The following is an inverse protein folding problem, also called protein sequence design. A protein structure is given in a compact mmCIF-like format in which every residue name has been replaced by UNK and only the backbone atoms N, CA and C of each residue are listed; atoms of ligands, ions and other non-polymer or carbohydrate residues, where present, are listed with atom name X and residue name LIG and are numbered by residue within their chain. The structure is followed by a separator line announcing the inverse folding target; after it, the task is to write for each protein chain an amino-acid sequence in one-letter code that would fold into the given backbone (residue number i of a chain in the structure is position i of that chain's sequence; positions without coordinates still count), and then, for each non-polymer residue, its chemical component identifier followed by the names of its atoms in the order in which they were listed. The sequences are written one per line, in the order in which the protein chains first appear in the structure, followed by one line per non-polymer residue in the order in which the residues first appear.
data_IF_113751362785
#
_entry.id   IF_113751362785
#
_cell.length_a   1.000
_cell.length_b   1.000
_cell.length_c   1.000
_cell.angle_alpha   90.00
_cell.angle_beta   90.00
_cell.angle_gamma   90.00
#
_symmetry.space_group_name_H-M   'P 1'
#
loop_
_entity.id
_entity.type
_entity.pdbx_description
1 polymer ?
#
# COMPACT_ATOMS: atom_id res chain seq x y z
N UNK A 1 -39.47 -21.22 -8.44
CA UNK A 1 -37.95 -22.07 -8.84
C UNK A 1 -36.39 -21.43 -9.19
N UNK A 2 -36.88 -20.10 -10.41
CA UNK A 2 -35.83 -19.33 -10.17
C UNK A 2 -35.01 -18.92 -9.39
N UNK A 3 -35.71 -18.77 -8.38
CA UNK A 3 -35.21 -17.65 -6.62
C UNK A 3 -34.09 -18.59 -5.98
N UNK A 4 -34.52 -19.81 -6.37
CA UNK A 4 -33.95 -21.42 -5.14
C UNK A 4 -32.54 -21.55 -6.16
N UNK A 5 -32.51 -21.97 -7.52
CA UNK A 5 -31.52 -21.84 -8.31
C UNK A 5 -30.49 -20.52 -8.04
N UNK A 6 -31.11 -19.65 -8.23
CA UNK A 6 -30.14 -18.18 -8.00
C UNK A 6 -29.50 -18.16 -6.67
N UNK A 7 -30.08 -18.92 -5.47
CA UNK A 7 -29.29 -18.90 -4.33
C UNK A 7 -28.25 -20.00 -4.30
N UNK A 8 -28.48 -21.12 -4.94
CA UNK A 8 -27.78 -22.41 -4.96
C UNK A 8 -26.48 -21.92 -5.79
N UNK A 9 -26.70 -21.46 -7.07
CA UNK A 9 -25.87 -20.87 -7.67
C UNK A 9 -25.11 -19.74 -6.84
N UNK A 10 -25.44 -18.46 -6.30
CA UNK A 10 -24.60 -17.70 -5.90
C UNK A 10 -23.77 -18.91 -4.57
N UNK A 11 -24.47 -19.79 -3.42
CA UNK A 11 -23.83 -20.74 -2.68
C UNK A 11 -22.60 -21.32 -2.92
N UNK A 12 -22.97 -21.94 -4.93
CA UNK A 12 -21.73 -22.27 -5.18
C UNK A 12 -20.35 -21.52 -6.06
N UNK A 13 -21.15 -20.16 -6.33
CA UNK A 13 -20.01 -19.17 -6.84
C UNK A 13 -19.24 -18.69 -5.59
N UNK A 14 -19.99 -18.56 -4.25
CA UNK A 14 -19.03 -17.93 -2.91
C UNK A 14 -18.54 -19.40 -2.37
N UNK A 15 -18.62 -20.78 -2.93
CA UNK A 15 -18.01 -21.55 -2.20
C UNK A 15 -16.78 -22.20 -3.26
N UNK A 16 -16.99 -21.48 -4.60
CA UNK A 16 -15.52 -21.42 -5.35
C UNK A 16 -15.23 -20.86 -5.56
N UNK A 17 -14.83 -19.30 -5.30
CA UNK A 17 -14.45 -17.75 -4.55
C UNK A 17 -14.00 -18.33 -3.39
N UNK A 18 -14.54 -19.39 -2.28
CA UNK A 18 -13.70 -19.73 -1.05
C UNK A 18 -12.57 -20.76 -1.29
N UNK A 19 -12.97 -21.86 -1.93
CA UNK A 19 -12.35 -22.82 -2.67
C UNK A 19 -10.99 -22.21 -3.48
N UNK A 20 -11.26 -21.41 -4.18
CA UNK A 20 -9.64 -20.69 -5.16
C UNK A 20 -8.53 -19.92 -3.94
N UNK A 21 -8.99 -20.03 -2.98
CA UNK A 21 -8.35 -19.99 -1.69
C UNK A 21 -7.13 -20.74 -1.83
N UNK A 22 -7.28 -22.01 -2.43
CA UNK A 22 -6.58 -23.24 -1.98
C UNK A 22 -5.30 -23.46 -2.75
N UNK A 23 -5.61 -23.03 -4.34
CA UNK A 23 -4.83 -23.45 -5.43
C UNK A 23 -4.60 -22.47 -6.31
N UNK A 24 -3.59 -21.58 -6.39
CA UNK A 24 -2.98 -20.94 -7.31
C UNK A 24 -1.40 -21.93 -7.49
N UNK A 25 -1.34 -22.77 -8.64
CA UNK A 25 -0.40 -23.06 -8.61
C UNK A 25 1.10 -22.05 -9.52
N UNK A 26 1.70 -21.29 -8.36
CA UNK A 26 2.35 -20.66 -8.44
C UNK A 26 3.29 -21.48 -8.12
N UNK A 27 4.46 -22.56 -9.53
CA UNK A 27 5.65 -23.36 -8.84
C UNK A 27 6.67 -22.31 -8.12
N UNK A 28 6.27 -22.14 -7.17
CA UNK A 28 6.95 -22.01 -5.97
C UNK A 28 6.83 -23.59 -4.71
N UNK A 29 7.80 -23.98 -4.39
CA UNK A 29 7.86 -24.77 -3.51
C UNK A 29 7.01 -24.04 -2.23
N UNK A 30 6.68 -24.59 -0.95
CA UNK A 30 6.87 -23.90 0.38
C UNK A 30 7.99 -23.16 0.61
N UNK A 31 8.38 -22.47 0.00
CA UNK A 31 9.73 -21.63 0.16
C UNK A 31 9.61 -20.77 1.29
N UNK A 32 9.96 -20.94 2.73
CA UNK A 32 10.17 -20.64 3.79
C UNK A 32 9.29 -19.26 4.70
N UNK A 33 9.80 -19.28 6.03
CA UNK A 33 9.62 -18.44 6.48
C UNK A 33 10.06 -16.89 5.77
N UNK A 34 9.92 -15.98 6.34
CA UNK A 34 10.70 -14.61 5.83
C UNK A 34 11.99 -14.71 6.47
N UNK A 35 13.08 -14.84 5.77
CA UNK A 35 13.92 -15.12 6.05
C UNK A 35 14.62 -14.83 7.09
N UNK A 36 16.06 -15.27 7.79
CA UNK A 36 17.31 -14.12 8.68
C UNK A 36 17.04 -12.81 8.26
N UNK A 37 17.49 -11.62 8.74
CA UNK A 37 18.13 -10.39 8.17
C UNK A 37 19.27 -10.66 8.28
N UNK A 38 19.62 -10.95 6.90
CA UNK A 38 21.04 -10.80 6.80
C UNK A 38 22.14 -10.04 7.46
N UNK A 39 23.30 -9.90 8.00
CA UNK A 39 24.28 -9.25 8.81
C UNK A 39 24.42 -8.20 8.62
N UNK A 40 24.04 -7.82 7.17
CA UNK A 40 24.38 -6.85 6.51
C UNK A 40 23.03 -5.46 5.96
N UNK A 41 21.80 -6.59 6.35
CA UNK A 41 20.72 -6.11 6.10
C UNK A 41 20.80 -4.66 7.30
N UNK A 42 20.10 -3.37 6.94
CA UNK A 42 20.10 -2.46 8.03
C UNK A 42 18.66 -2.28 8.39
N UNK A 43 17.95 -2.33 7.91
CA UNK A 43 16.33 -1.96 8.03
C UNK A 43 15.88 -2.98 6.76
N UNK A 44 14.44 -3.59 7.75
CA UNK A 44 13.38 -4.55 6.98
C UNK A 44 12.00 -4.08 7.34
N UNK A 45 11.12 -4.25 5.77
CA UNK A 45 9.54 -3.94 6.35
C UNK A 45 8.73 -4.60 5.80
N UNK A 46 7.73 -4.85 5.55
CA UNK A 46 6.83 -5.56 4.93
C UNK A 46 5.87 -4.10 4.32
N UNK A 47 5.53 -3.87 3.37
CA UNK A 47 4.54 -3.20 2.28
C UNK A 47 3.12 -3.63 1.76
N UNK A 48 2.21 -3.26 2.58
CA UNK A 48 1.02 -3.78 2.03
C UNK A 48 0.18 -2.46 1.81
N UNK A 49 -1.04 -2.77 0.86
CA UNK A 49 -2.06 -1.76 0.54
C UNK A 49 -3.49 -2.55 0.03
N UNK A 50 -4.57 -1.46 0.44
CA UNK A 50 -5.59 -1.74 -0.47
C UNK A 50 -6.61 -3.13 0.83
N UNK A 51 -6.18 -3.37 2.11
CA UNK A 51 -6.99 -4.20 2.78
C UNK A 51 -8.57 -3.79 2.88
N UNK A 52 -8.78 -3.00 2.35
CA UNK A 52 -11.00 -2.51 2.34
C UNK A 52 -11.34 -3.51 3.01
N UNK A 53 -11.45 -3.07 4.24
CA UNK A 53 -11.88 -3.81 6.13
C UNK A 53 -13.61 -3.10 5.65
N UNK A 54 -14.23 -4.25 6.00
CA UNK A 54 -15.86 -3.93 5.74
C UNK A 54 -15.86 -5.10 6.81
N UNK A 55 -17.73 -5.03 7.52
CA UNK A 55 -18.25 -5.61 8.40
C UNK A 55 -17.97 -7.24 8.36
N UNK A 56 -17.05 -7.91 6.96
CA UNK A 56 -17.22 -9.18 6.95
C UNK A 56 -15.75 -9.68 7.41
N UNK A 57 -15.76 -10.57 8.07
CA UNK A 57 -15.01 -11.49 9.10
C UNK A 57 -13.73 -12.23 8.19
N UNK A 58 -14.54 -12.19 6.81
CA UNK A 58 -13.56 -13.08 6.11
C UNK A 58 -12.06 -11.73 5.78
N UNK A 59 -12.62 -10.82 5.84
CA UNK A 59 -11.43 -9.80 5.23
C UNK A 59 -10.31 -9.61 6.18
N UNK A 60 -11.03 -9.51 7.72
CA UNK A 60 -9.88 -9.55 8.76
C UNK A 60 -9.40 -11.05 8.69
N UNK A 61 -10.15 -11.94 8.48
CA UNK A 61 -9.19 -13.30 8.63
C UNK A 61 -7.73 -13.56 7.15
N UNK A 62 -8.14 -12.75 6.77
CA UNK A 62 -7.16 -12.57 5.13
C UNK A 62 -5.74 -11.92 5.58
N UNK A 63 -6.55 -10.35 6.52
CA UNK A 63 -5.25 -9.86 7.68
C UNK A 63 -4.59 -10.51 8.34
N UNK A 64 -5.28 -11.38 8.91
CA UNK A 64 -4.72 -11.87 9.97
C UNK A 64 -3.68 -13.06 9.23
N UNK A 65 -3.97 -13.67 8.42
CA UNK A 65 -3.46 -14.69 7.36
C UNK A 65 -1.64 -14.08 7.31
N UNK A 66 -1.83 -12.63 6.86
CA UNK A 66 -0.43 -12.41 6.50
C UNK A 66 0.61 -11.26 8.09
N UNK A 67 -0.46 -10.99 8.74
CA UNK A 67 0.16 -10.71 10.23
C UNK A 67 0.74 -11.78 11.13
N UNK A 68 0.16 -13.05 10.59
CA UNK A 68 0.62 -14.20 11.20
C UNK A 68 2.21 -14.40 10.38
N UNK A 69 1.98 -14.35 9.01
CA UNK A 69 3.55 -14.87 8.01
C UNK A 69 4.29 -13.42 8.63
N UNK A 70 4.35 -12.18 8.45
CA UNK A 70 5.01 -11.40 9.20
C UNK A 70 5.72 -11.92 10.99
N UNK A 71 4.95 -12.08 11.78
CA UNK A 71 5.03 -12.24 12.86
C UNK A 71 5.87 -13.01 13.15
N UNK A 72 5.55 -14.54 12.44
CA UNK A 72 6.72 -15.68 12.15
C UNK A 72 8.03 -15.52 11.30
N UNK A 73 8.05 -14.49 10.83
CA UNK A 73 9.45 -13.79 10.39
C UNK A 73 10.66 -14.20 11.22
N UNK A 74 11.85 -14.92 10.69
CA UNK A 74 12.92 -15.53 11.40
C UNK A 74 13.95 -14.07 11.99
N UNK A 75 14.03 -13.20 11.46
CA UNK A 75 14.01 -11.73 12.12
C UNK A 75 12.98 -11.45 12.34
N UNK A 76 12.35 -10.20 13.08
CA UNK A 76 11.62 -9.04 13.04
C UNK A 76 11.39 -8.18 12.34
N UNK A 77 10.70 -7.82 11.76
CA UNK A 77 10.18 -6.66 10.66
C UNK A 77 10.81 -4.69 11.50
N UNK A 78 11.37 -3.79 11.13
CA UNK A 78 11.63 -2.90 11.62
C UNK A 78 10.43 -1.78 11.17
N UNK A 79 9.22 -2.34 10.48
CA UNK A 79 8.00 -2.32 9.86
C UNK A 79 7.25 -2.95 9.71
N UNK A 80 5.79 -2.76 9.36
CA UNK A 80 4.76 -2.84 8.77
C UNK A 80 4.16 -1.76 8.53
N UNK A 81 3.81 -1.54 6.96
CA UNK A 81 3.19 -0.22 6.29
C UNK A 81 1.73 -0.88 5.66
N UNK A 82 0.79 -0.22 5.90
CA UNK A 82 -0.17 -0.23 5.15
C UNK A 82 -0.48 0.90 4.59
N UNK A 83 -0.72 0.92 3.13
CA UNK A 83 -0.65 1.79 2.55
C UNK A 83 -1.67 2.40 1.98
N UNK A 84 -2.53 2.89 2.39
CA UNK A 84 -3.93 3.30 2.67
C UNK A 84 -5.13 2.03 1.57
N UNK A 85 -6.49 2.64 1.88
CA UNK A 85 -7.42 1.96 1.32
C UNK A 85 -7.76 0.86 2.29
N UNK A 86 -7.50 1.33 3.65
CA UNK A 86 -7.41 0.41 4.73
C UNK A 86 -8.75 -0.20 5.25
N UNK A 87 -9.71 0.49 4.55
CA UNK A 87 -11.33 0.13 5.65
C UNK A 87 -12.04 0.69 3.68
N UNK A 88 -13.06 -0.01 3.52
CA UNK A 88 -13.98 0.31 2.06
C UNK A 88 -14.68 1.54 2.06
N UNK A 89 -15.20 1.46 3.21
CA UNK A 89 -15.95 3.18 3.11
C UNK A 89 -15.89 3.83 4.44
N UNK A 90 -14.84 3.90 5.32
CA UNK A 90 -14.32 4.55 6.34
C UNK A 90 -15.11 4.32 7.90
N UNK A 91 -16.42 3.40 7.62
CA UNK A 91 -16.90 3.33 9.07
C UNK A 91 -16.42 2.82 9.86
N UNK A 92 -17.21 2.93 10.83
CA UNK A 92 -16.22 2.34 12.25
C UNK A 92 -16.03 1.52 12.43
N UNK A 93 -16.91 0.70 12.43
CA UNK A 93 -17.54 -0.90 11.83
C UNK A 93 -15.69 -1.32 11.41
N UNK A 94 -15.90 -0.67 10.12
CA UNK A 94 -14.41 -1.29 8.97
C UNK A 94 -13.09 -1.26 10.24
N UNK A 95 -12.83 0.24 10.76
CA UNK A 95 -11.77 0.28 11.37
C UNK A 95 -11.62 -0.46 12.67
N UNK A 96 -13.23 -0.76 13.68
CA UNK A 96 -13.07 -1.74 14.56
C UNK A 96 -12.13 -2.92 13.83
N UNK A 97 -12.83 -3.73 12.93
CA UNK A 97 -12.13 -4.55 12.18
C UNK A 97 -10.55 -4.33 11.60
N UNK A 98 -9.98 -3.59 11.99
CA UNK A 98 -8.60 -2.97 11.81
C UNK A 98 -8.15 -3.26 13.40
N UNK A 99 -9.13 -2.97 13.99
CA UNK A 99 -8.46 -3.20 15.88
C UNK A 99 -8.09 -4.85 15.81
N UNK A 100 -9.58 -5.39 15.38
CA UNK A 100 -9.78 -6.62 15.52
C UNK A 100 -8.62 -7.76 14.82
N UNK A 101 -8.46 -7.39 13.49
CA UNK A 101 -7.29 -7.68 12.57
C UNK A 101 -6.16 -8.31 13.64
N UNK A 102 -5.46 -7.09 14.24
CA UNK A 102 -4.22 -7.40 15.30
C UNK A 102 -4.57 -7.00 16.55
N UNK A 103 -5.54 -7.69 16.63
CA UNK A 103 -5.93 -8.57 18.12
C UNK A 103 -4.91 -9.72 18.38
N UNK A 104 -4.03 -9.75 19.28
CA UNK A 104 -3.34 -10.90 19.57
C UNK A 104 -2.00 -10.98 18.41
N UNK A 105 -1.98 -9.99 17.43
CA UNK A 105 -0.68 -10.29 16.37
C UNK A 105 0.05 -9.00 16.37
N UNK A 106 1.37 -9.34 16.29
CA UNK A 106 2.19 -8.56 16.39
C UNK A 106 3.62 -8.65 15.48
N UNK A 107 3.29 -8.45 14.12
CA UNK A 107 4.09 -8.27 13.01
C UNK A 107 5.77 -7.97 12.90
N UNK A 108 5.56 -7.01 13.68
CA UNK A 108 7.03 -6.16 13.39
C UNK A 108 6.80 -5.05 14.81
N UNK A 109 8.30 -4.26 14.72
CA UNK A 109 8.96 -3.46 15.49
C UNK A 109 7.82 -2.02 15.75
N UNK A 110 6.95 -1.64 14.47
CA UNK A 110 6.32 -0.69 14.13
C UNK A 110 5.31 -0.91 13.28
N UNK A 111 3.94 -0.17 13.55
CA UNK A 111 2.61 -0.19 12.40
C UNK A 111 3.00 1.22 11.97
N UNK A 112 2.58 1.09 10.69
CA UNK A 112 2.36 2.30 9.53
C UNK A 112 1.35 2.81 9.03
N UNK A 113 0.56 3.61 9.27
CA UNK A 113 -0.79 3.57 8.14
C UNK A 113 -1.01 4.94 7.49
N UNK A 114 -1.05 4.36 6.41
CA UNK A 114 -1.31 5.48 4.98
C UNK A 114 -2.65 5.64 4.80
N UNK A 115 -3.39 6.86 4.84
CA UNK A 115 -5.13 6.76 4.23
C UNK A 115 -4.82 7.05 3.14
N UNK A 116 -6.08 5.57 2.54
CA UNK A 116 -6.55 6.14 0.77
C UNK A 116 -7.67 6.79 0.95
N UNK A 117 -8.51 7.02 -0.15
CA UNK A 117 -9.75 7.60 -0.49
C UNK A 117 -10.72 6.79 0.30
N UNK A 118 -10.82 5.20 0.81
CA UNK A 118 -11.64 4.60 1.24
C UNK A 118 -12.16 5.42 2.04
N UNK A 119 -10.48 5.77 3.11
CA UNK A 119 -10.69 6.06 4.55
C UNK A 119 -10.77 7.27 4.27
N UNK A 120 -11.36 8.40 3.46
CA UNK A 120 -11.39 9.69 3.68
C UNK A 120 -12.70 10.04 3.66
N UNK A 121 -13.94 8.82 2.97
CA UNK A 121 -15.14 8.56 2.69
C UNK A 121 -15.48 9.03 3.90
N UNK A 122 -15.50 8.20 5.30
CA UNK A 122 -15.52 9.06 6.49
C UNK A 122 -16.74 8.23 7.23
N UNK A 123 -16.99 7.98 8.56
CA UNK A 123 -17.56 6.69 9.42
C UNK A 123 -19.33 7.05 9.40
N UNK A 124 -19.73 8.34 8.60
CA UNK A 124 -21.15 9.02 8.62
C UNK A 124 -21.45 8.62 7.09
N UNK A 125 -20.30 8.33 6.16
CA UNK A 125 -20.56 8.33 4.57
C UNK A 125 -22.22 8.74 4.17
N UNK A 126 -23.26 7.39 5.00
CA UNK A 126 -24.44 7.79 4.63
C UNK A 126 -25.14 8.31 5.59
N UNK A 127 -24.99 9.08 6.05
CA UNK A 127 -25.45 10.07 7.27
C UNK A 127 -25.77 11.47 6.88
N UNK A 128 -26.77 11.81 5.44
CA UNK A 128 -27.09 13.15 5.02
C UNK A 128 -27.04 14.03 6.02
N UNK A 129 -27.73 13.79 6.97
CA UNK A 129 -28.22 14.09 8.64
C UNK A 129 -27.07 15.77 9.11
N UNK A 130 -25.68 14.33 9.03
CA UNK A 130 -24.73 14.67 9.44
C UNK A 130 -23.33 14.35 8.81
N UNK A 131 -22.87 15.22 7.64
CA UNK A 131 -21.96 14.76 6.52
C UNK A 131 -20.26 14.67 7.38
N UNK A 132 -19.79 14.41 7.07
CA UNK A 132 -18.52 14.13 6.84
C UNK A 132 -17.98 14.97 8.25
N UNK A 133 -18.25 14.75 9.28
CA UNK A 133 -17.63 15.79 10.33
C UNK A 133 -17.14 14.33 11.10
N UNK A 134 -15.60 13.88 10.86
CA UNK A 134 -15.24 13.01 11.52
C UNK A 134 -13.96 11.87 11.05
N UNK A 135 -13.72 12.31 9.71
CA UNK A 135 -12.71 11.46 9.16
C UNK A 135 -11.26 11.87 9.49
N UNK A 136 -10.78 12.53 10.13
CA UNK A 136 -9.77 13.30 10.57
C UNK A 136 -9.26 12.17 12.06
N UNK A 137 -10.39 12.81 12.85
CA UNK A 137 -10.12 12.38 14.29
C UNK A 137 -10.33 11.00 14.21
N UNK A 138 -11.39 10.48 13.66
CA UNK A 138 -11.25 8.68 13.59
C UNK A 138 -10.12 7.91 12.84
N UNK A 139 -9.47 8.45 11.99
CA UNK A 139 -8.24 8.19 11.14
C UNK A 139 -7.19 8.45 12.54
N UNK A 140 -6.63 9.41 13.25
CA UNK A 140 -6.01 9.86 14.35
C UNK A 140 -6.43 8.72 15.34
N UNK A 141 -7.46 8.69 15.57
CA UNK A 141 -8.24 7.39 17.05
C UNK A 141 -7.26 5.97 16.39
N UNK A 142 -7.90 5.59 15.15
CA UNK A 142 -7.12 4.27 14.80
C UNK A 142 -5.62 3.86 14.44
N UNK A 143 -4.89 5.32 14.26
CA UNK A 143 -3.97 4.91 13.89
C UNK A 143 -3.12 4.74 15.69
N UNK A 144 -4.06 5.67 16.41
CA UNK A 144 -3.12 5.72 18.04
C UNK A 144 -3.33 4.14 18.33
N UNK A 145 -4.99 3.49 18.42
CA UNK A 145 -5.25 2.14 18.75
C UNK A 145 -4.53 1.00 18.91
N UNK A 146 -4.35 1.18 16.71
CA UNK A 146 -3.47 -0.13 16.57
C UNK A 146 -1.81 -0.30 16.23
N UNK A 147 -1.15 1.23 16.42
CA UNK A 147 0.09 1.35 16.13
C UNK A 147 0.76 2.07 17.26
N UNK A 148 -0.11 2.56 18.18
CA UNK A 148 0.47 3.49 19.60
C UNK A 148 0.44 4.50 19.17
N UNK A 149 1.15 5.24 17.67
CA UNK A 149 1.60 6.44 17.75
C UNK A 149 0.32 7.69 18.08
N UNK A 150 1.07 8.46 18.15
CA UNK A 150 0.07 10.05 18.52
C UNK A 150 0.44 11.06 17.37
N UNK A 151 -0.52 10.70 16.40
CA UNK A 151 -0.42 11.71 15.12
C UNK A 151 -1.75 13.24 15.25
N UNK A 152 -1.63 13.90 14.98
CA UNK A 152 -2.28 15.10 14.81
C UNK A 152 -3.46 15.57 13.56
N UNK A 153 -2.43 15.14 12.63
CA UNK A 153 -3.04 15.12 11.19
C UNK A 153 -2.89 14.23 10.58
N UNK A 154 -3.65 14.09 9.09
CA UNK A 154 -3.67 12.57 8.08
C UNK A 154 -2.06 11.96 7.68
N UNK A 155 -1.23 13.13 7.99
CA UNK A 155 0.09 12.86 7.31
C UNK A 155 1.24 13.27 8.36
N UNK A 156 1.89 12.35 8.54
CA UNK A 156 3.17 13.04 9.18
C UNK A 156 4.47 12.05 9.33
N UNK A 157 5.07 12.07 9.87
CA UNK A 157 6.59 11.56 9.84
C UNK A 157 7.34 10.53 10.71
N UNK A 158 7.98 9.48 10.14
CA UNK A 158 8.45 8.89 11.50
C UNK A 158 9.69 8.00 10.46
N UNK A 159 10.48 6.62 11.56
CA UNK A 159 11.02 5.84 10.92
C UNK A 159 10.94 4.86 10.26
N UNK A 160 11.59 4.22 9.48
CA UNK A 160 11.52 2.36 9.11
C UNK A 160 12.99 2.09 9.69
N UNK A 161 13.40 1.29 10.81
CA UNK A 161 14.76 1.40 11.89
C UNK A 161 15.35 2.65 11.96
N UNK A 162 16.43 3.26 11.04
CA UNK A 162 17.05 4.46 10.95
C UNK A 162 16.52 5.26 10.18
N UNK A 163 16.15 4.59 8.97
CA UNK A 163 15.85 5.28 7.63
C UNK A 163 14.31 6.38 7.86
N UNK A 164 14.26 7.77 7.37
CA UNK A 164 13.40 8.40 7.26
C UNK A 164 11.81 7.60 6.43
N UNK A 165 10.92 8.24 7.51
CA UNK A 165 9.61 7.49 6.54
C UNK A 165 8.22 8.53 6.55
N UNK A 166 8.38 9.10 5.78
CA UNK A 166 6.96 10.66 5.68
C UNK A 166 5.38 9.66 4.48
N UNK A 167 4.76 9.97 5.09
CA UNK A 167 3.40 9.55 5.01
C UNK A 167 2.13 10.99 4.78
N UNK A 168 1.84 10.81 3.42
CA UNK A 168 1.50 12.03 2.88
C UNK A 168 -0.20 11.86 2.96
N UNK A 169 -1.55 12.60 3.03
CA UNK A 169 -2.92 11.60 3.07
C UNK A 169 -4.01 12.66 2.59
N UNK A 170 -4.83 12.13 1.69
CA UNK A 170 -5.77 13.14 1.18
C UNK A 170 -6.26 13.93 1.97
N UNK A 171 -6.79 15.21 1.84
CA UNK A 171 -7.41 16.46 2.77
C UNK A 171 -8.81 16.15 1.93
N UNK A 172 -9.40 15.59 1.20
CA UNK A 172 -10.47 15.77 0.79
C UNK A 172 -10.92 13.82 0.78
N UNK A 173 -12.60 13.94 0.42
CA UNK A 173 -13.08 12.52 0.20
C UNK A 173 -13.02 12.12 -1.44
N UNK A 174 -12.39 13.19 -2.51
CA UNK A 174 -11.78 12.57 -3.65
C UNK A 174 -11.30 11.01 -3.79
N UNK A 175 -11.38 10.61 -4.91
CA UNK A 175 -10.90 9.67 -5.70
C UNK A 175 -9.26 9.82 -5.55
N UNK A 176 -9.01 11.17 -6.72
CA UNK A 176 -7.96 11.45 -6.56
C UNK A 176 -7.27 12.15 -4.90
N UNK A 177 -5.98 11.99 -4.89
CA UNK A 177 -5.79 13.17 -3.82
C UNK A 177 -5.85 14.28 -3.93
N UNK A 178 -6.30 14.93 -2.78
CA UNK A 178 -5.60 16.20 -2.55
C UNK A 178 -5.10 16.46 -1.42
N UNK A 179 -3.95 17.33 -1.99
CA UNK A 179 -2.62 18.00 -0.85
C UNK A 179 -2.87 19.43 -1.20
N UNK A 180 -3.29 20.06 -0.18
CA UNK A 180 -3.17 21.38 0.34
C UNK A 180 -1.83 21.78 0.51
N UNK A 181 -1.98 23.36 0.48
CA UNK A 181 -0.51 24.13 0.46
C UNK A 181 -0.01 23.95 1.81
N UNK A 182 -0.48 23.45 2.78
CA UNK A 182 -0.18 23.60 3.81
C UNK A 182 0.72 22.34 4.32
N UNK A 183 0.16 21.08 3.61
CA UNK A 183 0.57 19.94 3.59
C UNK A 183 2.36 20.27 2.46
N UNK A 184 1.85 20.18 1.28
CA UNK A 184 3.23 20.45 0.38
C UNK A 184 4.16 21.19 1.23
N UNK A 185 3.68 22.25 1.78
CA UNK A 185 5.17 22.74 2.79
C UNK A 185 5.43 22.35 3.70
N UNK A 186 4.75 21.72 4.18
CA UNK A 186 5.31 20.63 5.27
C UNK A 186 6.20 19.56 4.51
N UNK A 187 5.71 19.03 3.69
CA UNK A 187 6.31 17.85 3.07
C UNK A 187 7.88 18.02 2.40
N UNK A 188 7.55 19.57 2.16
CA UNK A 188 9.14 20.02 1.68
C UNK A 188 9.85 20.31 2.42
N UNK A 189 9.33 20.90 3.99
CA UNK A 189 10.59 21.03 4.61
C UNK A 189 10.52 20.29 5.29
N UNK A 190 10.05 18.93 5.59
CA UNK A 190 10.32 17.41 5.99
C UNK A 190 10.84 16.71 5.25
N UNK A 191 11.37 16.87 3.84
CA UNK A 191 12.49 16.20 3.09
C UNK A 191 13.59 17.13 3.24
N UNK A 192 13.70 18.15 3.32
CA UNK A 192 14.98 18.96 3.88
C UNK A 192 15.66 18.47 4.98
N UNK A 193 14.88 18.26 5.88
CA UNK A 193 14.76 18.09 7.34
C UNK A 193 15.47 16.73 7.41
N UNK A 194 14.80 15.74 6.69
CA UNK A 194 14.83 14.65 7.17
C UNK A 194 16.06 13.49 5.94
N UNK A 195 16.12 14.09 4.76
CA UNK A 195 17.35 14.13 4.02
C UNK A 195 18.50 13.96 4.47
N UNK A 196 19.33 12.42 3.98
CA UNK A 196 20.59 12.40 4.38
C UNK A 196 21.30 11.70 2.77
N UNK A 197 22.06 12.39 2.41
CA UNK A 197 22.88 12.22 1.44
C UNK A 197 23.56 10.56 1.25
N UNK A 198 22.87 9.78 0.74
CA UNK A 198 23.57 8.26 0.39
C UNK A 198 22.64 7.40 0.74
N UNK A 199 21.79 8.18 1.69
CA UNK A 199 20.32 6.89 2.50
C UNK A 199 19.11 7.00 2.01
N UNK A 200 18.32 5.83 1.85
CA UNK A 200 17.22 6.05 0.95
C UNK A 200 16.18 6.66 2.30
N UNK A 201 15.08 7.14 1.42
CA UNK A 201 14.20 8.25 2.06
C UNK A 201 13.16 7.31 1.63
N UNK A 202 11.68 6.59 2.34
CA UNK A 202 10.69 5.95 2.09
C UNK A 202 9.52 7.20 2.30
N UNK A 203 8.61 7.32 1.57
CA UNK A 203 7.13 8.16 1.17
C UNK A 203 6.35 7.67 0.41
N UNK A 204 5.16 7.64 1.68
CA UNK A 204 3.98 6.94 1.48
C UNK A 204 2.68 7.71 0.96
N UNK A 205 2.23 7.28 0.15
CA UNK A 205 0.83 8.17 -0.30
C UNK A 205 -0.25 7.28 -0.99
N UNK A 206 -1.46 7.00 -0.73
CA UNK A 206 -1.79 5.82 -1.61
C UNK A 206 -1.75 6.13 -2.95
N UNK A 207 -1.97 7.29 -3.14
CA UNK A 207 -2.63 7.72 -4.64
C UNK A 207 -0.83 7.76 -5.33
N UNK A 208 -1.14 6.96 -6.41
CA UNK A 208 0.51 7.61 -7.61
C UNK A 208 0.29 8.60 -7.68
N UNK A 209 1.88 8.79 -8.20
CA UNK A 209 1.95 10.52 -9.32
C UNK A 209 1.45 10.32 -10.14
N UNK A 210 0.75 11.10 -11.13
CA UNK A 210 -0.08 11.25 -12.18
C UNK A 210 1.04 10.79 -13.09
N UNK A 211 0.31 10.45 -14.39
CA UNK A 211 1.20 9.79 -15.42
C UNK A 211 2.01 8.44 -15.50
N UNK A 212 1.87 7.65 -13.90
CA UNK A 212 3.07 6.68 -13.87
C UNK A 212 2.14 5.40 -13.45
N UNK A 213 2.59 4.13 -13.49
CA UNK A 213 2.01 3.18 -13.53
C UNK A 213 0.96 2.73 -14.53
N UNK A 214 1.25 3.14 -15.53
CA UNK A 214 -0.29 3.05 -16.49
C UNK A 214 -1.25 4.37 -16.58
N UNK A 215 -1.63 4.63 -15.53
CA UNK A 215 -2.04 6.01 -15.39
C UNK A 215 -2.54 7.20 -16.61
N UNK A 216 -3.34 7.43 -17.30
CA UNK A 216 -4.58 7.37 -16.50
C UNK A 216 -5.38 6.28 -16.92
N UNK A 217 -4.63 5.46 -17.66
CA UNK A 217 -4.86 4.08 -18.51
C UNK A 217 -5.56 2.83 -18.05
N UNK A 218 -5.27 2.69 -16.77
CA UNK A 218 -4.97 1.70 -16.07
C UNK A 218 -6.15 1.66 -14.66
N UNK A 219 -6.86 3.64 -14.41
CA UNK A 219 -8.15 4.06 -13.69
C UNK A 219 -9.01 3.63 -14.30
N UNK A 220 -9.07 3.32 -15.68
CA UNK A 220 -10.77 3.13 -16.60
C UNK A 220 -11.02 1.80 -17.13
N UNK A 221 -11.92 1.03 -16.95
CA UNK A 221 -12.52 0.56 -17.71
C UNK A 221 -13.93 1.08 -18.18
N UNK A 222 -13.79 1.76 -19.17
CA UNK A 222 -14.72 2.55 -19.58
C UNK A 222 -15.04 4.44 -18.76
N UNK A 223 -15.02 5.46 -19.58
CA UNK A 223 -16.01 6.49 -19.50
C UNK A 223 -15.16 7.52 -20.62
N UNK A 224 -16.26 8.27 -21.33
CA UNK A 224 -15.89 9.19 -22.17
C UNK A 224 -15.44 10.21 -21.56
N UNK A 225 -14.80 10.85 -20.26
CA UNK A 225 -14.93 12.10 -19.72
C UNK A 225 -14.67 11.74 -18.27
N UNK A 226 -13.18 12.55 -18.17
CA UNK A 226 -11.88 12.51 -17.57
C UNK A 226 -11.69 13.10 -16.22
N UNK A 227 -13.07 12.75 -15.37
CA UNK A 227 -12.92 13.66 -14.00
C UNK A 227 -11.76 13.50 -12.92
N UNK A 228 -11.60 11.69 -13.08
CA UNK A 228 -10.93 11.69 -12.12
C UNK A 228 -9.67 10.52 -12.80
N UNK A 229 -8.00 10.74 -12.75
CA UNK A 229 -7.14 10.32 -12.97
C UNK A 229 -6.66 8.72 -12.70
N UNK A 230 -6.91 9.36 -11.06
CA UNK A 230 -6.71 7.83 -10.64
C UNK A 230 -5.05 8.43 -9.55
N UNK A 231 -4.73 9.37 -9.56
CA UNK A 231 -3.20 9.71 -9.21
C UNK A 231 -3.70 11.27 -8.37
N UNK A 232 -2.35 11.76 -7.91
CA UNK A 232 -2.56 12.93 -7.09
C UNK A 232 -3.85 13.95 -7.69
N UNK A 233 -3.99 13.95 -8.79
CA UNK A 233 -4.88 15.31 -9.17
C UNK A 233 -3.98 16.14 -9.54
N UNK A 234 -4.48 17.71 -9.45
CA UNK A 234 -3.71 19.04 -9.77
C UNK A 234 -2.43 19.13 -9.03
N UNK A 235 -2.64 18.50 -7.74
CA UNK A 235 -1.25 18.79 -6.76
C UNK A 235 0.18 17.86 -7.22
N UNK A 236 0.02 16.37 -8.41
CA UNK A 236 0.91 15.88 -8.54
C UNK A 236 1.92 16.20 -9.04
N UNK A 237 2.27 17.35 -9.82
CA UNK A 237 3.12 18.22 -10.18
C UNK A 237 4.35 18.80 -9.16
N UNK A 238 3.58 19.68 -8.02
CA UNK A 238 4.40 19.97 -7.19
C UNK A 238 4.59 18.89 -6.14
N UNK A 239 4.41 17.79 -5.73
CA UNK A 239 4.88 16.63 -5.14
C UNK A 239 5.61 16.45 -6.20
N UNK A 240 5.82 15.89 -7.47
CA UNK A 240 7.34 15.66 -7.94
C UNK A 240 8.07 16.75 -8.16
N UNK A 241 7.96 17.85 -8.12
CA UNK A 241 8.55 18.47 -7.94
C UNK A 241 10.17 18.66 -6.86
N UNK A 242 8.91 18.16 -5.78
CA UNK A 242 10.22 18.06 -4.06
C UNK A 242 10.27 17.01 -4.06
N UNK A 243 10.23 15.98 -4.50
CA UNK A 243 10.58 14.84 -4.18
C UNK A 243 12.13 14.83 -5.68
N UNK A 244 12.04 15.36 -6.75
CA UNK A 244 13.17 15.67 -7.58
C UNK A 244 14.37 16.33 -7.21
N UNK A 245 14.43 16.47 -5.96
CA UNK A 245 15.77 17.27 -5.46
C UNK A 245 15.95 16.62 -4.56
N UNK A 246 15.93 15.22 -4.47
CA UNK A 246 16.79 14.73 -3.81
C UNK A 246 16.38 12.90 -4.49
N UNK A 247 18.08 12.06 -4.13
CA UNK A 247 18.28 11.27 -4.16
C UNK A 247 17.98 9.96 -3.45
N UNK A 248 17.96 8.85 -3.99
CA UNK A 248 17.63 7.22 -3.24
C UNK A 248 16.41 7.63 -2.90
N UNK A 249 15.15 8.22 -3.42
CA UNK A 249 14.31 8.52 -3.03
C UNK A 249 13.18 7.08 -3.17
N UNK A 250 12.36 6.68 -2.59
CA UNK A 250 10.75 5.69 -2.81
C UNK A 250 10.19 6.20 -2.43
N UNK A 251 9.06 5.88 -3.54
CA UNK A 251 7.81 6.92 -3.60
C UNK A 251 6.54 5.42 -3.44
N UNK A 252 5.53 4.98 -2.86
CA UNK A 252 5.40 3.90 -2.15
C UNK A 252 3.54 4.57 -2.64
N UNK A 253 3.18 4.07 -3.54
CA UNK A 253 1.21 4.07 -4.07
C UNK A 253 0.83 2.46 -3.55
N UNK A 254 -0.57 2.78 -3.41
CA UNK A 254 -1.40 1.43 -3.91
C UNK A 254 -2.29 2.21 -4.94
N UNK A 255 -3.82 1.82 -4.17
CA UNK A 255 -4.99 2.35 -5.42
C UNK A 255 -5.12 1.69 -6.55
N UNK A 256 -4.36 1.89 -7.46
CA UNK A 256 -4.76 0.66 -8.96
C UNK A 256 -5.27 -0.36 -8.75
N UNK A 257 -5.59 -1.05 -7.57
CA UNK A 257 -6.20 -2.67 -7.27
C UNK A 257 -5.66 -3.57 -8.03
N UNK A 258 -4.78 -3.09 -8.80
CA UNK A 258 -3.33 -3.72 -9.64
C UNK A 258 -2.44 -5.42 -9.21
N UNK A 259 -2.47 -6.26 -9.91
CA UNK A 259 -1.71 -7.58 -9.12
C UNK A 259 -0.23 -6.84 -9.34
N UNK A 260 0.73 -7.53 -9.63
CA UNK A 260 2.21 -7.78 -9.67
C UNK A 260 2.74 -7.79 -11.20
N UNK A 261 3.14 -6.71 -11.52
CA UNK A 261 3.94 -6.89 -12.85
C UNK A 261 5.21 -6.41 -13.14
N UNK A 262 6.34 -7.04 -14.30
CA UNK A 262 7.56 -6.94 -14.51
C UNK A 262 6.82 -5.82 -15.93
N UNK A 263 8.10 -5.56 -16.17
CA UNK A 263 8.54 -5.15 -17.97
C UNK A 263 8.21 -6.05 -18.82
N UNK A 264 8.51 -6.70 -18.65
CA UNK A 264 8.08 -8.09 -19.93
C UNK A 264 6.30 -8.59 -20.09
N UNK A 265 5.86 -7.89 -19.00
CA UNK A 265 4.65 -8.10 -18.84
C UNK A 265 3.80 -7.10 -18.96
N UNK A 266 4.52 -5.61 -19.16
CA UNK A 266 3.84 -4.31 -19.73
C UNK A 266 3.01 -3.96 -20.57
N UNK A 267 3.10 -4.94 -21.66
CA UNK A 267 2.36 -4.48 -22.64
C UNK A 267 0.97 -5.51 -22.22
N UNK A 268 0.47 -5.96 -21.72
CA UNK A 268 -0.76 -7.16 -21.04
C UNK A 268 -0.96 -6.53 -20.28
N UNK A 269 -0.04 -6.12 -18.61
CA UNK A 269 -0.69 -5.69 -17.85
C UNK A 269 -0.75 -4.04 -17.69
N UNK A 270 -0.37 -3.18 -18.56
CA UNK A 270 -0.61 -2.04 -19.03
C UNK A 270 0.39 -1.01 -17.88
N UNK A 271 0.88 -1.61 -17.37
CA UNK A 271 1.95 -0.87 -15.67
C UNK A 271 2.95 -1.68 -15.55
N UNK A 272 4.42 -1.79 -15.01
CA UNK A 272 4.92 -2.28 -14.22
C UNK A 272 4.65 -1.71 -12.29
N UNK A 273 5.05 -2.70 -11.65
CA UNK A 273 4.98 -2.78 -10.11
C UNK A 273 5.63 -1.95 -9.74
N UNK A 274 7.01 -1.66 -10.26
CA UNK A 274 8.20 -0.56 -10.04
C UNK A 274 8.44 -0.06 -11.40
N UNK A 275 8.86 1.66 -11.11
CA UNK A 275 8.94 2.20 -12.09
C UNK A 275 9.68 3.44 -11.63
N UNK A 276 10.78 3.94 -12.88
CA UNK A 276 11.81 5.10 -12.55
C UNK A 276 11.65 6.26 -12.70
N UNK A 277 11.75 7.34 -12.47
CA UNK A 277 11.73 8.72 -12.94
C UNK A 277 13.21 9.18 -12.81
N UNK A 278 13.21 10.35 -13.55
CA UNK A 278 14.66 11.06 -13.69
C UNK A 278 14.71 12.41 -12.21
N UNK A 279 15.47 12.70 -11.71
CA UNK A 279 15.60 13.61 -11.08
C UNK A 279 16.27 14.72 -11.03
N UNK A 280 16.39 15.81 -10.50
CA UNK A 280 17.04 16.91 -11.27
C UNK A 280 18.65 16.74 -11.74
N UNK A 281 19.27 15.93 -10.61
CA UNK A 281 20.59 15.43 -11.48
C UNK A 281 21.09 14.47 -12.55
N UNK A 282 19.95 14.11 -12.71
CA UNK A 282 20.32 12.68 -13.42
C UNK A 282 19.72 11.17 -12.85
N UNK A 283 19.47 10.91 -11.55
CA UNK A 283 19.40 9.90 -10.60
C UNK A 283 18.57 9.28 -10.75
N UNK A 284 18.09 8.24 -10.51
CA UNK A 284 16.77 7.34 -10.55
C UNK A 284 15.90 8.07 -9.29
N UNK A 285 14.61 8.21 -9.36
CA UNK A 285 13.76 7.72 -8.49
C UNK A 285 12.51 6.85 -8.81
N UNK A 286 12.20 6.26 -7.51
CA UNK A 286 11.87 4.66 -7.52
C UNK A 286 10.28 5.01 -7.19
N UNK A 287 9.49 4.42 -7.70
CA UNK A 287 8.02 4.35 -7.54
C UNK A 287 8.01 3.26 -7.69
N UNK A 288 6.58 2.45 -6.61
CA UNK A 288 6.42 0.88 -6.12
C UNK A 288 4.91 1.31 -6.27
N UNK A 289 4.11 0.72 -7.00
CA UNK A 289 3.14 0.08 -6.81
C UNK A 289 2.47 -0.75 -6.00
N UNK A 290 2.69 -1.02 -5.02
CA UNK A 290 1.45 -1.73 -3.95
C UNK A 290 0.69 -2.96 -4.41
N UNK A 291 0.69 -4.27 -4.84
CA UNK A 291 -0.46 -5.12 -5.27
C UNK A 291 -1.92 -4.68 -4.62
N UNK A 292 -3.23 -4.66 -4.97
CA UNK A 292 -4.02 -4.93 -3.91
C UNK A 292 -3.80 -6.00 -2.93
N UNK A 293 -4.32 -5.89 -1.79
CA UNK A 293 -3.80 -6.91 -0.94
C UNK A 293 -5.46 -8.02 -0.60
N UNK A 294 -6.59 -7.38 -0.73
CA UNK A 294 -7.89 -7.91 -0.58
C UNK A 294 -8.20 -8.53 -1.37
N UNK A 295 -8.01 -7.59 -2.76
CA UNK A 295 -9.12 -8.60 -4.12
C UNK A 295 -8.02 -9.26 -5.17
N UNK A 296 -8.82 -9.61 -5.36
CA UNK A 296 -7.97 -10.69 -6.70
C UNK A 296 -7.89 -9.25 -7.87
N UNK A 297 -6.71 -8.51 -8.09
CA UNK A 297 -6.22 -7.31 -8.95
C UNK A 297 -7.38 -7.45 -10.11
N UNK A 298 -7.94 -6.46 -10.21
CA UNK A 298 -9.10 -6.00 -11.52
C UNK A 298 -9.25 -6.28 -12.68
N UNK A 299 -8.32 -7.45 -13.21
CA UNK A 299 -7.69 -8.30 -14.50
C UNK A 299 -6.78 -7.46 -14.99
N UNK A 300 -6.13 -6.82 -14.24
CA UNK A 300 -4.79 -6.50 -14.63
C UNK A 300 -3.36 -6.59 -13.38
N UNK A 301 -2.09 -7.15 -14.10
CA UNK A 301 -1.13 -7.41 -13.62
C UNK A 301 -1.47 -9.36 -13.62
N UNK A 302 -0.72 -10.17 -12.61
CA UNK A 302 -1.49 -10.98 -11.79
C UNK A 302 -2.27 -11.25 -11.24
N UNK A 303 -3.22 -12.11 -11.17
CA UNK A 303 -3.93 -12.06 -10.20
C UNK A 303 -3.94 -13.11 -9.17
N UNK A 304 -3.84 -12.22 -7.57
CA UNK A 304 -3.90 -12.62 -6.35
C UNK A 304 -3.98 -11.80 -5.48
N UNK A 305 -4.03 -12.18 -4.37
CA UNK A 305 -4.56 -11.58 -3.45
C UNK A 305 -3.40 -11.75 -2.49
N UNK A 306 -3.80 -11.22 -0.83
CA UNK A 306 -2.78 -11.39 -0.29
C UNK A 306 -1.17 -10.78 -0.20
N UNK A 307 -0.79 -10.23 -1.04
CA UNK A 307 0.48 -9.70 -1.64
C UNK A 307 0.57 -8.47 -1.25
N UNK A 308 1.82 -8.36 -1.79
CA UNK A 308 2.98 -7.27 -1.11
C UNK A 308 4.19 -7.18 -1.19
N UNK A 309 5.33 -6.66 -0.67
CA UNK A 309 6.80 -6.37 -0.50
C UNK A 309 7.01 -6.53 0.73
N UNK A 310 8.42 -7.27 0.65
CA UNK A 310 9.11 -7.57 2.05
C UNK A 310 10.63 -6.38 1.38
N UNK A 311 10.83 -5.27 1.53
CA UNK A 311 11.53 -4.77 1.85
C UNK A 311 12.56 -4.47 2.56
N UNK A 312 14.13 -4.68 1.78
CA UNK A 312 15.48 -4.88 2.63
C UNK A 312 16.15 -3.94 2.19
N UNK A 313 16.78 -3.34 3.10
CA UNK A 313 17.66 -1.80 3.14
C UNK A 313 19.09 -2.93 3.26
N UNK A 314 20.13 -2.44 2.23
CA UNK A 314 21.27 -2.63 2.61
C UNK A 314 22.11 -1.44 2.27
N UNK A 315 23.57 -1.67 2.82
CA UNK A 315 24.74 -0.04 2.64
C UNK A 315 24.47 0.53 1.10
N UNK A 316 24.61 -0.32 0.00
CA UNK A 316 24.69 0.00 -1.22
C UNK A 316 23.21 -0.22 -2.57
N UNK A 317 22.39 -0.97 -1.86
CA UNK A 317 21.01 -1.32 -2.11
C UNK A 317 19.69 -1.28 -1.46
N UNK A 318 18.32 -1.40 -2.27
CA UNK A 318 17.21 -1.20 -1.45
C UNK A 318 16.44 -2.87 -2.59
N UNK A 319 16.30 -3.87 -1.50
CA UNK A 319 15.74 -5.23 -2.43
C UNK A 319 13.99 -5.36 -2.29
N UNK A 320 13.32 -4.83 -3.16
CA UNK A 320 11.62 -5.17 -3.10
C UNK A 320 11.79 -6.36 -3.25
N UNK A 321 11.18 -7.57 -1.70
CA UNK A 321 11.34 -8.82 -2.89
C UNK A 321 9.40 -8.94 -2.41
N UNK A 322 9.16 -9.63 -3.63
CA UNK A 322 7.50 -9.92 -3.69
C UNK A 322 7.52 -11.01 -2.96
N UNK A 323 5.62 -10.76 -1.76
CA UNK A 323 5.83 -11.72 -1.35
C UNK A 323 3.96 -11.98 -1.15
N UNK A 324 3.49 -13.52 -1.53
CA UNK A 324 2.33 -13.85 -1.02
C UNK A 324 1.89 -14.18 0.11
N UNK A 325 1.67 -13.25 1.26
CA UNK A 325 1.62 -13.45 2.61
C UNK A 325 0.68 -14.44 2.93
N UNK A 326 -0.08 -14.96 2.69
CA UNK A 326 -1.21 -15.74 3.24
C UNK A 326 -0.27 -17.46 2.55
N UNK A 327 0.16 -17.46 2.18
CA UNK A 327 0.30 -18.78 1.57
C UNK A 327 2.33 -18.70 1.80
N UNK A 328 2.60 -17.85 2.65
CA UNK A 328 4.18 -17.52 2.89
C UNK A 328 5.07 -17.64 1.58
N UNK A 329 4.56 -17.53 0.62
CA UNK A 329 5.03 -18.18 -0.68
C UNK A 329 5.82 -16.45 -1.86
N UNK A 330 6.81 -16.91 -1.88
CA UNK A 330 8.56 -15.69 -2.12
C UNK A 330 7.79 -15.77 -4.05
N UNK A 331 7.30 -14.41 -4.23
CA UNK A 331 6.93 -14.10 -5.90
C UNK A 331 8.14 -13.85 -6.14
N UNK A 332 9.42 -14.63 -6.38
CA UNK A 332 10.63 -14.00 -7.22
C UNK A 332 11.17 -13.22 -8.03
N UNK A 333 9.99 -14.02 -9.40
CA UNK A 333 9.89 -12.84 -10.76
C UNK A 333 9.84 -11.34 -10.47
N UNK A 334 9.01 -11.11 -9.21
CA UNK A 334 8.85 -9.19 -9.28
C UNK A 334 9.50 -8.66 -8.29
N UNK A 335 10.68 -9.25 -7.89
CA UNK A 335 11.92 -8.90 -6.90
C UNK A 335 12.42 -8.02 -7.95
N UNK A 336 12.91 -6.90 -7.38
CA UNK A 336 13.55 -5.80 -7.65
C UNK A 336 14.84 -4.97 -6.65
N UNK A 337 16.12 -5.24 -7.49
CA UNK A 337 17.07 -4.58 -6.82
C UNK A 337 16.86 -3.50 -7.34
N UNK A 338 17.37 -2.22 -6.23
CA UNK A 338 17.50 -0.57 -6.63
C UNK A 338 18.98 -0.23 -6.19
N UNK A 339 20.00 -0.18 -6.81
CA UNK A 339 20.88 0.71 -6.62
C UNK A 339 20.90 2.06 -5.71
N UNK A 340 21.24 1.87 -4.91
CA UNK A 340 21.71 3.41 -3.98
C UNK A 340 22.86 4.45 -4.39
N UNK A 341 22.17 5.50 -4.94
CA UNK A 341 23.67 6.83 -5.27
C UNK A 341 24.15 6.29 -3.83
N UNK A 342 25.33 5.95 -3.63
CA UNK A 342 26.37 6.22 -2.12
C UNK A 342 27.26 7.40 -2.44
N UNK A 343 26.91 8.18 -1.14
CA UNK A 343 28.01 9.60 -0.87
C UNK A 343 29.68 9.45 -1.09
#
# INVERSE_FOLDING_TARGET
MLSFFVKIMRFFLVAIMSMSVIFSPLTGDKQGVIGDKNENCLASFAAIADTHLTESSSRVGMLQLGLIDMQEAASRLDALVINGDITELGYYEHWDNLVLAFDGYDPADKVILTAGNHDTWGPNRDDFENPVDGVKPTFIKYVKDVTGMEITEMYYSTTIGEYPAIILGSEDDGVDAYISDTQLNWFSAKMEELYVEGKPIFIFLHQPINETHGLPYIWGFNKEDPIETGGIGEQSDAVLEIIKNYNNVFYFSGHLHAGFSVDAEKERAKYTSVEYLENNAGNKITLVNIPCYQYIGAGRGVSTNTCGFVVEVYENEVLLRARHFSSGTWCSKYDTTVELDVA
#
